data_IF_754521229445
#
_entry.id   IF_754521229445
#
_cell.length_a   1.000
_cell.length_b   1.000
_cell.length_c   1.000
_cell.angle_alpha   90.00
_cell.angle_beta   90.00
_cell.angle_gamma   90.00
#
_symmetry.space_group_name_H-M   'P 1'
#
loop_
_entity.id
_entity.type
_entity.pdbx_description
1 polymer ?
#
# COMPACT_ATOMS: atom_id res chain seq x y z
N UNK A 1 5.78 -4.55 16.36
CA UNK A 1 4.60 -4.83 16.10
C UNK A 1 3.68 -5.56 14.90
N UNK A 2 3.27 -5.70 14.51
CA UNK A 2 2.76 -6.24 13.06
C UNK A 2 1.57 -5.79 12.48
N UNK A 3 1.98 -5.82 11.16
CA UNK A 3 0.86 -5.04 10.01
C UNK A 3 -0.61 -5.92 9.99
N UNK A 4 -1.64 -5.16 10.36
CA UNK A 4 -3.00 -5.45 9.92
C UNK A 4 -3.21 -5.96 8.54
N UNK A 5 -4.04 -6.53 8.33
CA UNK A 5 -4.78 -6.84 7.34
C UNK A 5 -4.52 -5.59 6.68
N UNK A 6 -4.19 -5.39 5.17
CA UNK A 6 -4.26 -4.03 4.27
C UNK A 6 -5.52 -4.15 3.22
N UNK A 7 -6.22 -2.75 3.66
CA UNK A 7 -7.67 -2.64 3.08
C UNK A 7 -7.16 -1.96 2.00
N UNK A 8 -7.94 -2.33 0.61
CA UNK A 8 -7.53 -0.82 0.21
C UNK A 8 -8.83 -0.65 -0.71
N UNK A 9 -8.76 0.36 -1.47
CA UNK A 9 -10.18 1.22 -1.56
C UNK A 9 -10.31 0.45 -3.31
N UNK A 10 -11.94 0.33 -3.20
CA UNK A 10 -12.31 0.29 -4.96
C UNK A 10 -11.13 0.38 -6.22
N UNK A 11 -11.29 2.49 -5.54
CA UNK A 11 -10.46 2.99 -6.74
C UNK A 11 -9.10 2.21 -6.87
N UNK A 12 -8.04 1.94 -6.12
CA UNK A 12 -6.98 1.26 -5.96
C UNK A 12 -7.20 -0.28 -6.29
N UNK A 13 -8.04 -0.90 -6.55
CA UNK A 13 -8.29 -2.22 -6.97
C UNK A 13 -8.86 -1.75 -8.31
N UNK A 14 -9.23 -1.16 -9.12
CA UNK A 14 -9.30 -0.79 -10.15
C UNK A 14 -8.44 -0.69 -10.95
N UNK A 15 -7.25 0.23 -10.50
CA UNK A 15 -6.25 1.08 -11.09
C UNK A 15 -5.04 -0.23 -11.12
N UNK A 16 -5.06 -1.16 -9.98
CA UNK A 16 -4.23 -2.25 -9.85
C UNK A 16 -4.46 -3.39 -11.07
N UNK A 17 -5.89 -3.45 -10.99
CA UNK A 17 -6.45 -4.21 -12.24
C UNK A 17 -5.72 -3.77 -13.72
N UNK A 18 -6.53 -2.32 -13.75
CA UNK A 18 -5.49 -2.12 -15.10
C UNK A 18 -4.06 -2.22 -15.18
N UNK A 19 -3.24 -1.76 -14.15
CA UNK A 19 -1.74 -1.98 -14.38
C UNK A 19 -1.42 -3.30 -14.20
N UNK A 20 -2.03 -4.12 -13.89
CA UNK A 20 -1.76 -5.65 -14.08
C UNK A 20 -1.89 -6.01 -15.82
N UNK A 21 -2.74 -5.48 -16.17
CA UNK A 21 -3.24 -5.82 -17.78
C UNK A 21 -2.41 -5.08 -18.74
N UNK A 22 -1.78 -3.59 -18.43
CA UNK A 22 -0.89 -3.10 -19.37
C UNK A 22 0.69 -4.37 -18.97
N UNK A 23 0.62 -4.01 -17.76
CA UNK A 23 2.48 -4.21 -17.35
C UNK A 23 2.43 -5.56 -17.47
N UNK A 24 1.77 -6.64 -17.26
CA UNK A 24 1.93 -8.07 -16.96
C UNK A 24 2.38 -8.43 -15.49
N UNK A 25 2.55 -7.55 -14.10
CA UNK A 25 2.74 -7.09 -13.24
C UNK A 25 1.63 -7.83 -12.18
N UNK A 26 1.96 -8.71 -11.10
CA UNK A 26 0.71 -9.02 -10.61
C UNK A 26 0.59 -8.14 -9.17
N UNK A 27 -1.06 -7.75 -9.07
CA UNK A 27 -1.07 -6.57 -8.21
C UNK A 27 -0.43 -6.41 -6.47
N UNK A 28 -0.34 -7.16 -6.11
CA UNK A 28 1.18 -7.30 -5.03
C UNK A 28 2.32 -6.87 -5.34
N UNK A 29 3.17 -7.04 -6.49
CA UNK A 29 4.31 -6.26 -6.92
C UNK A 29 3.87 -4.65 -7.32
N UNK A 30 2.68 -4.77 -7.92
CA UNK A 30 2.35 -3.17 -8.45
C UNK A 30 2.06 -2.66 -6.95
N UNK A 31 1.21 -2.98 -6.00
CA UNK A 31 0.89 -2.74 -4.63
C UNK A 31 2.03 -1.71 -3.86
N UNK A 32 3.33 -2.68 -3.83
CA UNK A 32 4.72 -2.43 -3.47
C UNK A 32 5.28 -1.26 -3.83
N UNK A 33 5.54 -1.41 -5.41
CA UNK A 33 5.60 -0.19 -6.05
C UNK A 33 4.82 1.40 -5.56
N UNK A 34 3.75 1.23 -5.64
CA UNK A 34 2.57 2.51 -5.33
C UNK A 34 2.81 2.79 -3.77
N UNK A 35 3.34 1.91 -2.93
CA UNK A 35 3.66 2.41 -1.03
C UNK A 35 4.95 3.14 -1.61
N UNK A 36 5.88 2.33 -2.05
CA UNK A 36 7.28 3.25 -2.16
C UNK A 36 7.43 4.36 -2.96
N UNK A 37 6.46 4.75 -3.99
CA UNK A 37 6.54 6.01 -4.83
C UNK A 37 5.51 7.20 -3.61
N UNK A 38 4.81 6.47 -2.86
CA UNK A 38 3.94 7.33 -2.15
C UNK A 38 4.80 8.12 -0.88
N UNK A 39 5.57 6.80 -0.23
CA UNK A 39 6.60 7.31 0.96
C UNK A 39 7.62 8.20 0.49
N UNK A 40 7.49 8.10 -1.14
CA UNK A 40 8.72 8.80 -1.41
C UNK A 40 8.21 10.53 -1.63
N UNK A 41 7.05 10.54 -2.46
CA UNK A 41 6.70 11.48 -2.81
C UNK A 41 5.26 12.01 -1.67
N UNK A 42 6.08 11.89 -0.16
CA UNK A 42 4.80 12.26 0.42
C UNK A 42 3.92 13.23 0.34
N UNK A 43 2.57 12.84 0.30
CA UNK A 43 1.15 14.15 0.83
C UNK A 43 0.60 14.05 2.06
N UNK A 44 0.15 15.05 2.51
CA UNK A 44 -0.87 14.53 3.69
C UNK A 44 -1.63 13.56 3.36
N UNK A 45 -2.11 12.33 3.85
CA UNK A 45 -2.94 11.98 4.37
C UNK A 45 -4.11 12.68 4.17
N UNK A 46 -5.42 12.44 3.51
CA UNK A 46 -6.42 12.67 3.45
C UNK A 46 -7.41 11.46 3.82
N UNK A 47 -7.87 11.71 5.09
CA UNK A 47 -9.02 10.49 5.60
C UNK A 47 -10.38 10.31 5.12
N UNK A 48 -10.76 11.49 4.42
CA UNK A 48 -12.09 11.53 3.60
C UNK A 48 -11.85 10.82 2.31
N UNK A 49 -10.73 10.33 2.11
CA UNK A 49 -10.65 9.64 0.48
C UNK A 49 -10.21 8.16 0.48
N UNK A 50 -10.69 7.69 2.09
CA UNK A 50 -9.89 6.77 2.15
C UNK A 50 -11.16 5.50 2.25
N UNK A 51 -11.48 5.00 0.87
CA UNK A 51 -12.85 3.91 0.57
C UNK A 51 -12.03 2.62 1.35
N UNK A 52 -13.22 2.21 1.84
CA UNK A 52 -12.68 0.32 2.37
C UNK A 52 -13.47 -0.40 1.65
N UNK A 53 -14.11 0.14 0.51
CA UNK A 53 -14.83 -0.98 -0.31
C UNK A 53 -14.48 -2.01 -0.98
N UNK A 54 -12.54 -1.89 -1.20
CA UNK A 54 -11.99 -2.62 -1.89
C UNK A 54 -11.42 -4.17 -1.62
N UNK A 55 -10.41 -4.49 -2.37
CA UNK A 55 -9.57 -5.51 -2.06
C UNK A 55 -8.91 -6.06 -0.69
N UNK A 56 -8.99 -6.73 0.45
CA UNK A 56 -8.60 -6.93 1.48
C UNK A 56 -7.18 -7.87 1.28
N UNK A 57 -5.90 -7.34 1.65
CA UNK A 57 -5.27 -8.59 1.50
C UNK A 57 -4.40 -9.13 3.19
N UNK A 58 -3.63 -9.99 3.48
CA UNK A 58 -2.47 -10.33 4.14
C UNK A 58 -1.28 -9.46 4.08
N UNK A 59 -0.73 -8.97 4.99
CA UNK A 59 1.03 -8.55 4.75
C UNK A 59 1.46 -9.21 3.50
N UNK A 60 1.58 -10.44 4.76
CA UNK A 60 2.51 -11.71 4.00
C UNK A 60 2.00 -12.16 2.55
N UNK A 61 0.97 -11.58 1.91
CA UNK A 61 0.81 -11.95 0.80
C UNK A 61 1.25 -10.69 -0.42
N UNK A 62 0.76 -9.17 0.19
CA UNK A 62 1.13 -7.79 -0.15
C UNK A 62 2.62 -7.59 -0.21
N UNK A 63 3.36 -7.88 0.82
CA UNK A 63 5.07 -7.84 1.09
C UNK A 63 5.85 -8.53 0.95
N UNK A 64 5.33 -9.76 0.89
CA UNK A 64 6.07 -11.13 0.90
C UNK A 64 7.44 -10.97 2.04
N UNK A 65 8.76 -11.26 1.73
CA UNK A 65 9.84 -11.62 2.75
C UNK A 65 9.86 -10.07 3.00
N UNK A 66 9.56 -8.93 2.07
CA UNK A 66 9.77 -7.79 2.85
C UNK A 66 8.74 -7.46 3.94
N UNK A 67 8.34 -7.56 4.58
CA UNK A 67 6.92 -7.06 5.08
C UNK A 67 7.16 -6.28 6.52
N UNK A 68 8.64 -6.76 7.17
CA UNK A 68 9.52 -6.23 7.93
C UNK A 68 10.02 -4.69 7.57
N UNK A 69 10.69 -4.54 6.20
CA UNK A 69 11.29 -3.46 5.89
C UNK A 69 9.94 -2.73 5.61
N UNK A 70 9.07 -3.26 4.68
CA UNK A 70 7.99 -1.78 4.68
C UNK A 70 7.09 -1.58 5.80
N UNK A 71 6.90 -2.30 7.31
CA UNK A 71 6.86 -2.18 8.57
C UNK A 71 7.86 -1.51 9.05
N UNK A 72 8.79 -1.23 8.94
CA UNK A 72 9.51 -0.58 9.49
C UNK A 72 9.47 1.20 8.77
N UNK A 73 9.81 1.41 7.07
CA UNK A 73 10.09 2.44 6.80
C UNK A 73 8.63 3.27 6.52
N UNK A 74 7.40 2.34 7.16
CA UNK A 74 6.08 3.37 7.32
C UNK A 74 5.70 3.67 9.01
N UNK A 75 6.79 3.19 9.58
CA UNK A 75 6.76 3.63 11.24
C UNK A 75 7.53 4.92 11.18
N UNK A 76 8.78 4.85 10.09
CA UNK A 76 9.89 5.88 10.00
C UNK A 76 9.42 6.93 9.69
N UNK A 77 8.36 6.85 8.68
CA UNK A 77 7.63 7.78 8.24
C UNK A 77 6.71 8.39 9.19
N UNK A 78 5.53 7.93 9.41
CA UNK A 78 4.94 8.42 10.66
C UNK A 78 5.51 9.03 11.73
N UNK A 79 6.71 8.97 11.82
CA UNK A 79 6.93 9.37 12.96
C UNK A 79 7.78 10.68 12.68
N UNK A 80 8.25 10.80 11.22
CA UNK A 80 8.72 12.31 10.74
C UNK A 80 7.91 13.17 10.43
N UNK A 81 6.57 13.03 10.30
CA UNK A 81 5.10 13.19 10.42
C UNK A 81 4.69 13.65 11.67
N UNK A 82 5.13 13.46 12.30
CA UNK A 82 4.60 13.94 13.55
C UNK A 82 3.53 13.07 14.53
N UNK A 83 3.18 11.60 13.68
CA UNK A 83 2.01 10.95 13.98
C UNK A 83 2.37 9.18 15.08
#
# INVERSE_FOLDING_TARGET
MGLGRVRMSTRSQVLLSQLKHKTGLPANVLGRYAICLSLRDASVPNPDLYDEGGTELPPHVLFGTLERAFEAIMVDRLREDGL
#
